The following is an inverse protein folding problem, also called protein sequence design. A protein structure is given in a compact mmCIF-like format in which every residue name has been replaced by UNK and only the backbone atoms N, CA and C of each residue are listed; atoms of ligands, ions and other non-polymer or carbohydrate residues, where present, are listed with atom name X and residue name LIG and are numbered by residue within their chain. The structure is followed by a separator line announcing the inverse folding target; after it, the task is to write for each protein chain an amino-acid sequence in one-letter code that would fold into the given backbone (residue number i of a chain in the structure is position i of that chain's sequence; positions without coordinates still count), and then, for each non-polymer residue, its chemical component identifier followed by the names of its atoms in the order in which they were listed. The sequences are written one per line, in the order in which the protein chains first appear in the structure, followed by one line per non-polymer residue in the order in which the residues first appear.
data_IF_829706735241
#
_entry.id   IF_829706735241
#
_cell.length_a   1.000
_cell.length_b   1.000
_cell.length_c   1.000
_cell.angle_alpha   90.00
_cell.angle_beta   90.00
_cell.angle_gamma   90.00
#
_symmetry.space_group_name_H-M   'P 1'
#
loop_
_entity.id
_entity.type
_entity.pdbx_description
1 polymer ?
#
# COMPACT_ATOMS: atom_id res chain seq x y z
N UNK A 1 -20.85 3.74 5.25
CA UNK A 1 -20.39 2.70 6.05
C UNK A 1 -19.66 3.20 7.15
N UNK A 2 -19.55 2.72 8.55
CA UNK A 2 -18.93 2.66 9.52
C UNK A 2 -18.27 1.18 9.91
N UNK A 3 -18.84 0.34 9.02
CA UNK A 3 -17.80 -1.23 9.53
C UNK A 3 -17.13 -1.32 8.38
N UNK A 4 -15.88 -2.32 9.11
CA UNK A 4 -14.66 -2.37 8.08
C UNK A 4 -15.18 -3.75 7.31
N UNK A 5 -14.99 -3.32 5.49
CA UNK A 5 -14.75 -4.43 4.63
C UNK A 5 -13.44 -5.05 4.26
N UNK A 6 -13.26 -6.01 3.92
CA UNK A 6 -12.21 -6.48 3.21
C UNK A 6 -12.04 -5.46 2.01
N UNK A 7 -10.77 -5.36 1.41
CA UNK A 7 -9.82 -4.54 0.60
C UNK A 7 -10.69 -5.15 -1.06
N UNK A 8 -11.18 -6.66 -1.01
CA UNK A 8 -11.59 -6.71 -2.21
C UNK A 8 -13.03 -5.76 -2.46
N UNK A 9 -13.50 -5.19 -1.65
CA UNK A 9 -14.67 -4.39 -1.76
C UNK A 9 -14.23 -3.28 -2.33
N UNK A 10 -13.18 -3.27 -3.07
CA UNK A 10 -12.53 -1.63 -3.69
C UNK A 10 -11.98 -1.46 -4.29
N UNK A 11 -11.38 -0.61 -5.07
CA UNK A 11 -10.36 -0.82 -6.43
C UNK A 11 -9.12 -1.00 -5.59
N UNK A 12 -8.24 -1.87 -6.14
CA UNK A 12 -6.58 -2.02 -6.05
C UNK A 12 -5.82 -2.70 -7.03
N UNK A 13 -4.66 -2.40 -5.82
CA UNK A 13 -3.81 -2.51 -7.54
C UNK A 13 -3.89 -3.93 -7.91
N UNK A 14 -3.81 -5.24 -6.81
CA UNK A 14 -3.62 -6.65 -6.86
C UNK A 14 -4.99 -7.01 -8.61
N UNK A 15 -5.37 -6.48 -8.42
CA UNK A 15 -6.48 -6.62 -9.74
C UNK A 15 -6.64 -5.37 -11.28
N UNK A 16 -5.64 -4.43 -10.35
CA UNK A 16 -5.87 -3.24 -11.36
C UNK A 16 -4.35 -2.54 -11.52
N UNK A 17 -3.25 -3.42 -12.05
CA UNK A 17 -2.05 -2.95 -11.69
C UNK A 17 -1.81 -1.38 -11.84
N UNK A 18 -2.31 -0.93 -13.22
CA UNK A 18 -2.11 0.71 -13.36
C UNK A 18 -1.93 1.72 -12.19
N UNK A 19 -2.74 1.04 -11.12
CA UNK A 19 -3.27 1.98 -10.26
C UNK A 19 -1.90 1.81 -9.07
N UNK A 20 -1.06 0.74 -9.19
CA UNK A 20 -0.04 1.30 -8.53
C UNK A 20 1.06 1.96 -8.94
N UNK A 21 0.87 2.99 -10.18
CA UNK A 21 1.88 3.93 -10.51
C UNK A 21 1.02 5.21 -10.18
N UNK A 22 -0.09 5.30 -9.43
CA UNK A 22 -0.35 6.90 -8.94
C UNK A 22 -0.20 7.05 -7.77
N UNK A 23 0.91 8.68 -7.70
CA UNK A 23 0.80 8.92 -6.78
C UNK A 23 -0.05 10.13 -6.58
N UNK A 24 -0.01 10.68 -5.23
CA UNK A 24 -0.96 11.97 -4.95
C UNK A 24 -0.21 13.31 -3.52
N UNK A 25 -0.59 14.01 -4.40
CA UNK A 25 -0.19 15.33 -3.23
C UNK A 25 -1.41 16.41 -3.06
N UNK A 26 -1.34 16.02 -1.55
CA UNK A 26 -2.52 16.55 -0.71
C UNK A 26 -2.19 18.01 -0.23
N UNK A 27 -2.97 18.94 -0.32
CA UNK A 27 -3.60 20.45 -0.23
C UNK A 27 -3.83 20.78 1.37
N UNK A 28 -3.46 20.64 2.13
CA UNK A 28 -4.27 20.50 3.41
C UNK A 28 -5.01 22.31 3.44
N UNK A 29 -4.53 22.97 3.07
CA UNK A 29 -5.26 24.65 3.29
C UNK A 29 -6.26 24.52 2.24
N UNK A 30 -6.38 23.83 0.87
CA UNK A 30 -7.32 23.98 0.21
C UNK A 30 -8.19 22.58 0.26
N UNK A 31 -8.04 21.72 0.72
CA UNK A 31 -8.73 20.14 1.31
C UNK A 31 -8.10 19.99 -0.29
N UNK A 32 -7.38 20.05 -1.06
CA UNK A 32 -7.66 18.86 -2.49
C UNK A 32 -6.30 17.90 -2.67
N UNK A 33 -6.97 17.13 -3.06
CA UNK A 33 -5.79 15.70 -3.73
C UNK A 33 -5.47 16.48 -5.26
N UNK A 34 -4.17 16.17 -5.51
CA UNK A 34 -3.79 16.26 -7.11
C UNK A 34 -3.22 15.31 -7.09
N UNK A 35 -3.77 14.11 -8.31
CA UNK A 35 -3.34 12.66 -8.55
C UNK A 35 -2.24 12.70 -9.77
N UNK A 36 -1.39 11.99 -9.91
CA UNK A 36 -0.24 11.98 -10.51
C UNK A 36 -0.50 10.35 -11.53
N UNK A 37 -0.26 9.94 -12.22
CA UNK A 37 0.23 8.82 -13.44
C UNK A 37 0.92 9.34 -14.87
N UNK A 38 1.80 8.00 -15.09
CA UNK A 38 2.43 8.50 -16.02
C UNK A 38 2.22 8.78 -17.20
N UNK A 39 1.10 7.76 -17.52
CA UNK A 39 -0.09 7.97 -18.46
C UNK A 39 -1.50 8.45 -18.81
N UNK A 40 -1.60 9.55 -17.51
CA UNK A 40 -2.24 10.74 -17.17
C UNK A 40 -2.08 12.05 -17.39
N UNK A 41 -2.99 12.62 -17.64
CA UNK A 41 -2.82 14.40 -16.94
C UNK A 41 -3.04 14.61 -15.56
N UNK A 42 -2.35 15.00 -15.09
CA UNK A 42 -2.15 15.34 -13.24
C UNK A 42 -4.01 16.01 -13.66
N UNK A 43 -4.67 15.21 -12.10
CA UNK A 43 -5.90 15.55 -12.07
C UNK A 43 -6.23 15.90 -10.31
N UNK A 44 -6.86 17.20 -10.50
CA UNK A 44 -6.74 18.24 -8.89
C UNK A 44 -8.33 18.17 -8.53
N UNK A 45 -8.69 17.53 -7.34
CA UNK A 45 -10.24 17.74 -7.02
C UNK A 45 -10.13 17.88 -4.94
N UNK A 46 -11.26 17.76 -4.76
CA UNK A 46 -11.64 18.29 -3.47
C UNK A 46 -12.19 16.57 -3.17
N UNK A 47 -11.59 15.21 -2.67
CA UNK A 47 -12.65 14.51 -2.70
C UNK A 47 -14.37 14.68 -1.98
N UNK A 48 -13.86 15.40 -0.85
CA UNK A 48 -15.53 15.40 -0.21
C UNK A 48 -16.50 16.75 -0.71
N UNK A 49 -16.07 17.11 -2.30
CA UNK A 49 -17.02 17.84 -3.11
C UNK A 49 -17.41 16.40 -3.99
N UNK A 50 -19.01 15.93 -4.08
CA UNK A 50 -19.67 15.21 -4.29
C UNK A 50 -19.36 15.56 -6.38
N UNK A 51 -19.95 16.73 -6.25
CA UNK A 51 -19.82 17.75 -7.87
C UNK A 51 -18.24 17.18 -8.23
N UNK A 52 -17.40 16.91 -8.02
CA UNK A 52 -16.21 16.90 -8.96
C UNK A 52 -16.12 15.28 -8.67
N UNK A 53 -16.99 14.22 -8.29
CA UNK A 53 -17.23 12.80 -8.09
C UNK A 53 -16.73 12.78 -9.50
N UNK A 54 -17.29 13.10 -10.63
CA UNK A 54 -17.52 12.29 -11.99
C UNK A 54 -16.37 12.68 -13.08
N UNK A 55 -15.29 13.91 -12.54
CA UNK A 55 -14.36 14.05 -13.14
C UNK A 55 -13.18 13.07 -12.62
N UNK A 56 -13.30 12.57 -11.27
CA UNK A 56 -12.47 11.81 -10.55
C UNK A 56 -12.67 10.02 -11.41
N UNK A 57 -14.07 9.87 -11.86
CA UNK A 57 -14.37 8.33 -12.25
C UNK A 57 -13.60 8.83 -13.36
N UNK A 58 -13.67 9.44 -14.17
CA UNK A 58 -13.56 9.63 -15.85
C UNK A 58 -12.07 9.65 -15.55
N UNK A 59 -11.03 10.12 -15.16
CA UNK A 59 -9.58 10.06 -14.59
C UNK A 59 -9.44 8.39 -14.13
N UNK A 60 -9.91 8.07 -13.36
CA UNK A 60 -9.14 6.87 -13.11
C UNK A 60 -9.90 5.62 -13.76
N UNK A 61 -10.94 5.61 -14.69
CA UNK A 61 -11.52 4.73 -15.55
C UNK A 61 -10.32 3.78 -16.31
N UNK A 62 -9.76 4.60 -17.05
CA UNK A 62 -8.91 3.53 -18.08
C UNK A 62 -7.42 3.62 -17.18
N UNK A 63 -6.94 3.24 -16.10
CA UNK A 63 -6.59 2.50 -15.38
C UNK A 63 -7.10 1.50 -14.80
N UNK A 64 -8.51 1.29 -14.94
CA UNK A 64 -9.34 -0.14 -14.36
C UNK A 64 -9.32 -0.99 -15.65
N UNK A 65 -9.20 -2.43 -15.40
CA UNK A 65 -9.71 -3.19 -16.55
C UNK A 65 -10.78 -3.16 -16.77
N UNK A 66 -11.19 -3.12 -18.34
CA UNK A 66 -12.43 -3.29 -18.69
C UNK A 66 -13.48 -3.94 -18.25
N UNK A 67 -13.02 -5.39 -18.14
CA UNK A 67 -13.97 -6.59 -17.61
C UNK A 67 -14.00 -6.99 -16.23
N UNK A 68 -13.34 -5.68 -15.41
CA UNK A 68 -13.71 -6.02 -13.51
C UNK A 68 -14.61 -4.40 -13.74
N UNK A 69 -15.19 -4.41 -12.44
CA UNK A 69 -16.30 -3.76 -11.95
C UNK A 69 -15.33 -2.42 -11.82
N UNK A 70 -16.09 -1.25 -12.25
CA UNK A 70 -15.14 0.13 -12.35
C UNK A 70 -15.42 0.58 -10.71
N UNK A 71 -14.47 1.70 -10.70
CA UNK A 71 -15.13 2.35 -9.62
C UNK A 71 -16.92 3.17 -9.55
N UNK A 72 -17.09 3.60 -9.03
CA UNK A 72 -18.09 4.11 -8.35
C UNK A 72 -18.52 5.31 -7.35
N UNK A 73 -18.00 5.18 -6.55
CA UNK A 73 -17.89 6.38 -5.30
C UNK A 73 -16.41 6.33 -5.16
N UNK A 74 -15.96 7.89 -4.13
CA UNK A 74 -15.02 7.97 -2.99
C UNK A 74 -15.74 7.15 -2.15
N UNK A 75 -14.85 6.79 -0.67
CA UNK A 75 -15.76 6.25 0.25
C UNK A 75 -14.88 7.18 1.13
N UNK A 76 -14.87 7.98 2.42
CA UNK A 76 -14.77 8.28 3.45
C UNK A 76 -14.85 6.98 4.83
N UNK A 77 -13.70 6.90 5.31
CA UNK A 77 -13.89 6.40 6.71
C UNK A 77 -13.64 7.63 7.90
N UNK A 78 -14.63 7.72 8.77
CA UNK A 78 -14.87 8.26 9.74
C UNK A 78 -13.54 7.67 10.76
N UNK A 79 -13.22 8.29 11.67
CA UNK A 79 -12.40 8.53 13.18
C UNK A 79 -11.60 7.41 12.32
N UNK A 80 -10.67 6.92 11.69
CA UNK A 80 -10.03 5.94 11.49
C UNK A 80 -9.10 5.96 10.09
N UNK A 81 -8.03 5.20 10.41
CA UNK A 81 -7.53 5.61 8.87
C UNK A 81 -8.07 4.71 8.06
N UNK A 82 -7.50 4.48 6.52
CA UNK A 82 -8.19 3.28 6.22
C UNK A 82 -6.49 1.89 5.91
N UNK A 83 -7.21 0.72 6.43
CA UNK A 83 -6.10 -0.12 6.68
C UNK A 83 -6.68 -1.20 6.07
N UNK A 84 -6.02 -2.36 5.53
CA UNK A 84 -6.29 -3.96 4.81
C UNK A 84 -6.79 -4.84 6.37
N UNK A 85 -6.44 -3.87 7.22
CA UNK A 85 -7.56 -4.58 8.68
C UNK A 85 -7.94 -4.24 9.18
N UNK A 86 -8.96 -4.79 10.03
CA UNK A 86 -10.17 -4.46 10.83
C UNK A 86 -9.77 -3.91 11.61
N UNK A 87 -8.38 -3.56 12.43
CA UNK A 87 -7.72 -2.71 13.25
C UNK A 87 -7.15 -1.96 12.47
N UNK A 88 -6.89 -0.43 13.39
CA UNK A 88 -5.81 0.47 13.21
C UNK A 88 -4.48 -0.17 12.84
N UNK A 89 -4.55 -0.32 11.94
CA UNK A 89 -2.66 -0.91 11.60
C UNK A 89 -2.10 -0.26 10.68
N UNK A 90 -0.55 -0.16 11.19
CA UNK A 90 0.43 0.57 10.31
C UNK A 90 1.23 -0.41 9.91
N UNK A 91 1.76 -0.37 8.66
CA UNK A 91 3.13 -1.22 8.03
C UNK A 91 4.33 -0.83 8.03
N UNK A 92 5.08 -1.96 9.10
CA UNK A 92 6.79 -1.74 9.16
C UNK A 92 7.21 -2.54 8.31
N UNK A 93 8.18 -2.09 7.51
CA UNK A 93 9.03 -2.44 6.28
C UNK A 93 10.40 -2.67 7.14
N UNK A 94 11.37 -3.44 6.46
CA UNK A 94 12.66 -3.44 6.70
C UNK A 94 13.46 -3.23 5.45
N UNK A 95 14.76 -2.85 5.44
CA UNK A 95 15.32 -2.13 4.09
C UNK A 95 16.40 -3.43 4.06
N UNK A 96 16.57 -3.82 5.01
CA UNK A 96 17.42 -5.28 5.09
C UNK A 96 17.08 -6.52 4.64
N UNK A 97 15.55 -6.66 4.74
CA UNK A 97 14.90 -7.90 4.11
C UNK A 97 14.54 -7.27 2.78
N UNK A 98 14.16 -6.20 2.05
CA UNK A 98 14.08 -5.64 1.07
C UNK A 98 15.41 -5.84 -0.01
N UNK A 99 16.45 -5.66 0.74
CA UNK A 99 17.80 -6.28 0.17
C UNK A 99 18.14 -7.21 -0.48
N UNK A 100 17.98 -8.22 0.59
CA UNK A 100 17.42 -9.58 0.73
C UNK A 100 16.99 -10.37 -0.34
N UNK A 101 15.93 -9.71 -0.62
CA UNK A 101 14.67 -10.13 -1.29
C UNK A 101 15.63 -9.97 -2.88
N UNK A 102 15.69 -8.59 -2.66
CA UNK A 102 16.71 -8.05 -4.11
C UNK A 102 17.56 -8.91 -4.90
N UNK A 103 18.77 -9.27 -3.57
CA UNK A 103 18.91 -10.19 -3.92
C UNK A 103 18.70 -11.64 -4.69
N UNK A 104 18.33 -11.85 -4.27
CA UNK A 104 17.77 -13.41 -4.62
C UNK A 104 16.85 -13.26 -5.80
N UNK A 105 16.22 -11.98 -6.10
CA UNK A 105 15.74 -11.55 -7.51
C UNK A 105 16.36 -11.55 -8.75
N UNK A 106 17.83 -10.79 -7.96
CA UNK A 106 19.13 -10.34 -9.29
C UNK A 106 18.62 -8.92 -9.50
N UNK A 107 17.89 -8.13 -8.73
CA UNK A 107 17.61 -6.75 -9.45
C UNK A 107 16.89 -6.22 -8.29
N UNK A 108 17.01 -4.82 -8.27
CA UNK A 108 16.52 -4.05 -7.41
C UNK A 108 15.17 -3.43 -7.05
N UNK A 109 14.95 -3.96 -6.56
CA UNK A 109 13.11 -4.04 -5.65
C UNK A 109 13.00 -2.53 -5.34
N UNK A 110 12.30 -1.99 -5.71
CA UNK A 110 11.59 -0.88 -5.62
C UNK A 110 10.33 -0.90 -3.94
N UNK A 111 11.18 -0.25 -2.97
CA UNK A 111 9.99 -0.18 -1.84
C UNK A 111 8.91 0.41 -1.86
N UNK A 112 8.21 1.06 -3.54
CA UNK A 112 7.24 1.94 -3.34
C UNK A 112 6.22 0.40 -3.48
N UNK A 113 6.82 -0.73 -4.48
CA UNK A 113 5.74 -1.68 -4.02
C UNK A 113 4.80 -1.99 -3.19
N UNK A 114 5.39 -2.01 -2.13
CA UNK A 114 5.15 -2.77 -0.68
C UNK A 114 4.14 -1.45 0.21
N UNK A 115 3.84 -0.06 -0.20
CA UNK A 115 3.01 0.97 0.35
C UNK A 115 3.02 1.16 1.74
N UNK A 116 4.48 0.30 2.11
CA UNK A 116 4.60 0.48 3.45
C UNK A 116 4.65 1.85 4.00
N UNK A 117 4.03 2.47 5.44
CA UNK A 117 4.10 3.30 6.23
C UNK A 117 5.35 3.92 6.52
N UNK A 118 6.10 2.76 7.48
CA UNK A 118 6.96 2.87 8.08
C UNK A 118 8.20 1.91 8.08
N UNK A 119 9.80 2.28 7.25
CA UNK A 119 10.92 2.08 6.72
C UNK A 119 12.05 1.98 7.54
N UNK A 120 12.39 0.78 7.90
CA UNK A 120 13.58 0.53 8.72
C UNK A 120 14.64 0.36 8.67
N UNK A 121 16.07 0.74 9.08
CA UNK A 121 16.99 0.16 8.60
C UNK A 121 17.91 -0.41 9.47
N UNK A 122 18.78 -0.91 9.60
CA UNK A 122 19.69 -1.13 10.90
C UNK A 122 19.57 -3.00 11.30
N UNK A 123 18.89 -3.60 10.76
CA UNK A 123 18.13 -4.67 11.61
C UNK A 123 18.76 -5.58 10.49
N UNK A 124 18.68 -7.42 11.21
CA UNK A 124 18.44 -8.07 10.28
C UNK A 124 17.90 -8.34 9.39
N UNK A 125 18.08 -9.11 8.10
CA UNK A 125 17.21 -9.14 7.25
C UNK A 125 15.90 -10.47 8.06
N UNK A 126 15.07 -10.02 7.25
CA UNK A 126 13.29 -10.40 7.96
C UNK A 126 13.04 -10.21 9.75
N UNK A 127 13.99 -9.71 10.51
CA UNK A 127 14.25 -9.80 11.67
C UNK A 127 12.27 -8.85 11.98
N UNK A 128 12.25 -7.86 11.22
CA UNK A 128 10.79 -7.42 11.89
C UNK A 128 10.20 -9.01 11.88
N UNK A 129 9.76 -9.61 11.39
CA UNK A 129 8.85 -10.92 11.38
C UNK A 129 8.89 -11.38 12.77
N UNK A 130 9.66 -11.19 13.68
CA UNK A 130 9.74 -12.02 14.85
C UNK A 130 9.26 -11.06 16.38
N UNK A 131 8.43 -9.74 15.77
CA UNK A 131 8.12 -8.83 16.70
C UNK A 131 6.73 -8.90 16.96
N UNK A 132 6.17 -10.09 16.23
CA UNK A 132 4.53 -10.25 16.09
C UNK A 132 4.33 -10.43 18.15
N UNK A 133 3.26 -9.84 18.71
CA UNK A 133 3.07 -9.98 19.78
C UNK A 133 4.26 -9.39 21.13
N UNK A 134 4.99 -8.53 20.45
CA UNK A 134 6.60 -7.90 21.09
C UNK A 134 5.81 -6.24 21.46
N UNK A 135 6.34 -5.54 22.33
CA UNK A 135 6.12 -4.32 22.03
C UNK A 135 7.44 -3.66 21.97
N UNK A 136 7.39 -2.85 20.79
CA UNK A 136 8.92 -1.91 20.58
C UNK A 136 8.81 -0.64 20.21
N UNK A 137 10.15 0.45 20.20
CA UNK A 137 9.72 1.95 19.75
C UNK A 137 10.80 1.85 18.48
N UNK A 138 9.94 3.06 17.90
CA UNK A 138 10.45 4.06 16.93
C UNK A 138 10.44 5.80 17.68
N UNK A 139 11.46 5.71 17.43
CA UNK A 139 11.49 7.62 17.54
C UNK A 139 10.80 7.30 19.35
N UNK A 140 9.77 8.15 19.55
CA UNK A 140 8.94 8.36 20.31
C UNK A 140 8.15 7.68 21.04
N UNK A 141 7.46 7.14 20.06
CA UNK A 141 6.25 5.97 19.91
C UNK A 141 6.40 4.92 20.22
N UNK A 142 5.36 4.25 20.91
CA UNK A 142 5.67 2.82 21.52
C UNK A 142 4.42 1.97 20.28
N UNK A 143 5.24 1.00 19.52
CA UNK A 143 4.66 -0.16 18.64
C UNK A 143 4.10 -0.94 19.22
N UNK A 144 3.06 -2.16 19.10
CA UNK A 144 2.67 -3.44 19.30
C UNK A 144 2.97 -4.37 18.09
N UNK A 145 3.83 -5.93 17.56
CA UNK A 145 3.96 -6.17 16.56
C UNK A 145 2.51 -7.13 16.34
N UNK A 146 1.65 -6.92 15.11
CA UNK A 146 0.42 -7.91 15.70
C UNK A 146 0.80 -9.34 14.72
N UNK A 147 1.16 -8.92 13.34
CA UNK A 147 0.98 -10.51 12.69
C UNK A 147 2.21 -9.97 11.07
N UNK A 148 2.85 -10.79 10.71
CA UNK A 148 3.41 -10.63 8.98
C UNK A 148 2.43 -10.32 7.88
N UNK A 149 2.62 -9.18 7.22
CA UNK A 149 2.06 -8.65 6.21
C UNK A 149 1.56 -9.74 5.21
N UNK A 150 1.01 -10.54 4.74
CA UNK A 150 0.92 -10.99 4.13
C UNK A 150 0.45 -10.04 2.91
N UNK A 151 1.20 -10.74 1.73
CA UNK A 151 1.39 -9.97 -0.02
C UNK A 151 0.31 -10.63 -0.86
N UNK A 152 -0.13 -9.80 -1.81
CA UNK A 152 -0.92 -10.00 -2.58
C UNK A 152 -0.28 -9.30 -4.52
N UNK A 153 -0.90 -9.73 -5.23
CA UNK A 153 -0.53 -9.40 -6.49
C UNK A 153 -0.30 -7.66 -7.13
N UNK A 154 -0.59 -7.11 -5.92
CA UNK A 154 -0.13 -6.03 -5.89
C UNK A 154 1.56 -5.49 -5.95
N UNK A 155 2.27 -6.24 -4.99
CA UNK A 155 3.87 -6.11 -5.42
C UNK A 155 4.17 -6.32 -6.06
N UNK A 156 4.08 -7.23 -7.46
CA UNK A 156 4.32 -7.65 -8.72
C UNK A 156 4.00 -6.28 -10.21
N UNK A 157 3.37 -5.23 -9.56
CA UNK A 157 3.10 -3.89 -10.64
C UNK A 157 4.42 -2.97 -10.28
N UNK A 158 4.87 -2.55 -11.35
CA UNK A 158 6.04 -1.52 -10.88
C UNK A 158 5.08 0.13 -10.81
N UNK A 159 5.44 0.70 -9.71
CA UNK A 159 5.58 1.65 -9.14
C UNK A 159 5.53 3.09 -9.82
N UNK A 160 6.63 2.97 -11.32
CA UNK A 160 6.56 4.03 -12.13
C UNK A 160 5.66 4.07 -13.04
N UNK A 161 5.34 2.37 -13.61
CA UNK A 161 4.54 2.18 -14.87
C UNK A 161 3.44 1.68 -14.41
N UNK A 162 2.71 0.85 -13.64
CA UNK A 162 1.86 0.52 -13.42
C UNK A 162 1.69 -0.84 -13.81
N UNK A 163 2.90 -1.37 -14.79
CA UNK A 163 2.84 -2.63 -15.15
C UNK A 163 3.40 -3.97 -14.41
N UNK A 164 3.01 -4.98 -14.64
CA UNK A 164 3.49 -6.19 -14.12
C UNK A 164 5.06 -6.83 -14.38
N UNK A 165 5.98 -6.40 -14.12
CA UNK A 165 7.29 -6.31 -14.19
C UNK A 165 8.32 -6.98 -13.40
N UNK A 166 7.82 -7.87 -11.92
CA UNK A 166 8.49 -8.62 -10.71
C UNK A 166 7.49 -9.76 -10.24
N UNK A 167 8.04 -10.67 -10.72
CA UNK A 167 7.68 -12.03 -9.13
C UNK A 167 8.01 -11.61 -8.47
N UNK A 168 7.62 -10.72 -7.12
CA UNK A 168 7.93 -10.38 -5.83
C UNK A 168 7.08 -11.42 -5.31
N UNK A 169 6.14 -12.54 -4.99
CA UNK A 169 5.56 -13.52 -4.40
C UNK A 169 5.87 -14.78 -4.65
N UNK A 170 6.18 -14.87 -6.57
CA UNK A 170 7.19 -15.99 -6.39
C UNK A 170 8.57 -16.14 -6.09
N UNK A 171 9.31 -14.98 -5.95
CA UNK A 171 10.40 -14.91 -5.34
C UNK A 171 10.75 -15.05 -3.78
N UNK A 172 9.53 -14.35 -2.98
CA UNK A 172 8.92 -14.54 -1.33
C UNK A 172 9.37 -16.53 -1.00
N UNK A 173 7.93 -16.66 -1.94
CA UNK A 173 7.69 -18.18 -1.62
C UNK A 173 9.07 -18.57 -1.84
N UNK A 174 9.43 -18.63 -3.16
CA UNK A 174 11.26 -19.70 -3.55
C UNK A 174 12.21 -19.75 -2.04
N UNK A 175 12.71 -18.07 -1.36
CA UNK A 175 13.24 -17.70 -0.90
C UNK A 175 12.94 -18.37 1.06
N UNK A 176 11.71 -18.41 1.15
CA UNK A 176 11.54 -18.30 2.65
C UNK A 176 10.10 -19.36 2.98
N UNK A 177 9.48 -19.35 2.04
CA UNK A 177 8.20 -20.53 1.88
C UNK A 177 7.31 -19.90 2.19
N UNK A 178 6.89 -18.89 1.94
CA UNK A 178 5.71 -17.94 2.87
C UNK A 178 5.57 -16.52 1.57
N UNK A 179 4.67 -15.84 1.76
CA UNK A 179 4.26 -14.38 1.01
C UNK A 179 4.46 -13.15 1.80
N UNK A 180 5.11 -13.01 3.00
CA UNK A 180 5.10 -11.90 3.84
C UNK A 180 6.02 -11.39 3.41
N UNK A 181 5.81 -10.00 3.60
CA UNK A 181 7.17 -8.56 3.84
C UNK A 181 6.49 -7.88 5.19
N UNK A 182 7.49 -7.72 5.86
CA UNK A 182 7.27 -7.00 7.07
C UNK A 182 5.74 -7.17 7.81
N UNK A 183 5.48 -5.98 8.65
CA UNK A 183 4.95 -6.74 10.22
C UNK A 183 3.68 -5.27 9.61
N UNK A 184 2.80 -6.04 10.45
CA UNK A 184 0.99 -4.84 10.57
C UNK A 184 1.80 -4.95 12.38
N UNK A 185 1.23 -3.28 12.96
CA UNK A 185 2.03 -3.28 13.93
C UNK A 185 0.91 -1.63 14.59
N UNK A 186 0.36 -1.55 15.24
CA UNK A 186 -0.20 -0.99 16.13
C UNK A 186 0.22 0.01 16.89
N UNK A 187 0.38 1.16 17.31
CA UNK A 187 0.45 2.58 17.96
C UNK A 187 -0.38 2.22 19.26
N UNK A 188 -0.01 1.57 20.10
CA UNK A 188 -0.55 1.69 21.75
C UNK A 188 -0.18 3.13 22.38
N UNK A 189 0.81 3.64 22.38
CA UNK A 189 1.93 5.31 23.17
C UNK A 189 2.02 5.86 22.44
N UNK A 190 1.83 6.54 22.17
CA UNK A 190 2.28 8.06 21.09
C UNK A 190 2.69 9.34 21.99
#
# INVERSE_FOLDING_TARGET
GSEWVPCANFSRGSKAPSLMAISAKFDEANKALTLFHPNRKDFTFQPDDSSQLSGFLAWIKPLMPAKRAQSTRIIRVPDRGSTDTDYPSISINSYASLRDLSRLMKTEVSPLRWRGNIWIDGLSPWEEHSWGGKKFKIGGVVFEGVEPIVRCLATTANPDTGERDADTLGALKKGWEHQNFGLYAQVIKS
#
